data_IF_245567256502
#
_entry.id   IF_245567256502
#
_cell.length_a   1.000
_cell.length_b   1.000
_cell.length_c   1.000
_cell.angle_alpha   90.00
_cell.angle_beta   90.00
_cell.angle_gamma   90.00
#
_symmetry.space_group_name_H-M   'P 1'
#
loop_
_entity.id
_entity.type
_entity.pdbx_description
1 polymer ?
#
# COMPACT_ATOMS: atom_id res chain seq x y z
N UNK A 1 2.12 -7.43 -25.88
CA UNK A 1 3.06 -7.97 -25.27
C UNK A 1 2.73 -7.84 -23.70
N UNK A 2 2.54 -6.81 -22.89
CA UNK A 2 2.19 -6.75 -21.38
C UNK A 2 1.62 -7.54 -21.04
N UNK A 3 0.50 -7.94 -21.75
CA UNK A 3 -0.65 -9.05 -21.42
C UNK A 3 -0.13 -10.20 -20.95
N UNK A 4 0.52 -11.15 -21.64
CA UNK A 4 1.27 -12.17 -21.58
C UNK A 4 2.57 -12.26 -20.41
N UNK A 5 2.93 -11.05 -19.78
CA UNK A 5 3.88 -11.04 -18.85
C UNK A 5 3.46 -10.51 -17.55
N UNK A 6 1.78 -10.14 -17.85
CA UNK A 6 1.33 -9.38 -16.28
C UNK A 6 1.29 -10.22 -14.80
N UNK A 7 1.86 -9.59 -14.19
CA UNK A 7 1.97 -10.48 -12.31
C UNK A 7 0.92 -11.24 -12.01
N UNK A 8 -0.20 -11.00 -12.27
CA UNK A 8 -1.69 -11.85 -11.65
C UNK A 8 -1.48 -12.53 -12.45
N UNK A 9 -1.38 -12.58 -13.54
CA UNK A 9 -1.09 -14.01 -14.37
C UNK A 9 -0.31 -14.46 -14.35
N UNK A 10 1.17 -14.40 -13.48
CA UNK A 10 2.47 -15.29 -13.10
C UNK A 10 2.78 -14.94 -12.18
N UNK A 11 1.85 -14.91 -10.80
CA UNK A 11 2.10 -14.91 -9.57
C UNK A 11 3.78 -15.73 -8.80
N UNK A 12 4.81 -14.86 -8.90
CA UNK A 12 5.82 -15.29 -8.17
C UNK A 12 7.33 -15.06 -9.23
N UNK A 13 6.86 -14.79 -10.47
CA UNK A 13 7.38 -14.80 -11.68
C UNK A 13 8.37 -13.59 -11.48
N UNK A 14 9.55 -13.71 -11.29
CA UNK A 14 10.26 -12.16 -11.32
C UNK A 14 10.90 -12.14 -12.66
N UNK A 15 11.00 -12.40 -13.73
CA UNK A 15 11.09 -12.58 -15.60
C UNK A 15 9.36 -11.88 -16.17
N UNK A 16 8.66 -12.31 -15.37
CA UNK A 16 7.17 -11.69 -15.63
C UNK A 16 6.75 -10.20 -15.18
N UNK A 17 7.33 -10.09 -14.08
CA UNK A 17 7.67 -8.42 -13.39
C UNK A 17 8.40 -7.94 -13.80
N UNK A 18 9.50 -8.08 -14.64
CA UNK A 18 10.35 -7.52 -15.09
C UNK A 18 9.99 -7.20 -16.78
N UNK A 19 9.38 -7.97 -17.43
CA UNK A 19 9.00 -8.07 -18.39
C UNK A 19 7.77 -7.43 -19.07
N UNK A 20 7.00 -7.13 -17.84
CA UNK A 20 5.69 -6.18 -17.78
C UNK A 20 6.13 -4.68 -17.51
N UNK A 21 7.16 -4.96 -17.07
CA UNK A 21 7.77 -3.18 -16.68
C UNK A 21 8.13 -2.34 -18.21
N UNK A 22 8.88 -3.57 -19.33
CA UNK A 22 9.54 -3.09 -20.10
C UNK A 22 8.77 -2.60 -21.73
N UNK A 23 9.14 -0.93 -21.78
CA UNK A 23 8.26 -0.19 -23.14
C UNK A 23 9.31 -0.36 -23.75
N UNK A 24 9.33 -1.17 -25.12
CA UNK A 24 10.54 -1.42 -26.62
C UNK A 24 9.93 -0.24 -27.57
N UNK A 25 10.66 0.07 -28.22
CA UNK A 25 10.77 1.50 -29.29
C UNK A 25 11.82 0.52 -30.00
N UNK A 26 11.16 0.10 -31.25
CA UNK A 26 12.23 -0.97 -32.21
C UNK A 26 13.24 0.64 -33.16
N UNK A 27 14.24 -0.08 -33.34
CA UNK A 27 15.25 0.73 -33.79
C UNK A 27 15.53 2.38 -33.20
N UNK A 28 14.94 2.55 -32.27
CA UNK A 28 15.15 3.64 -31.60
C UNK A 28 16.57 4.20 -31.03
N UNK A 29 17.22 2.52 -30.92
CA UNK A 29 19.12 3.00 -30.44
C UNK A 29 19.92 3.38 -31.22
N UNK A 30 21.38 3.23 -30.27
CA UNK A 30 22.50 3.27 -31.07
C UNK A 30 22.30 2.55 -32.64
N UNK A 31 23.01 3.52 -33.91
CA UNK A 31 23.22 2.87 -35.35
C UNK A 31 24.61 2.24 -35.18
N UNK A 32 24.92 1.08 -35.88
CA UNK A 32 25.70 0.33 -36.31
C UNK A 32 26.35 0.92 -37.56
N UNK A 33 27.38 -0.13 -37.57
CA UNK A 33 28.26 0.81 -38.75
C UNK A 33 27.66 0.04 -40.00
N UNK A 34 26.55 -1.13 -40.24
CA UNK A 34 25.83 -1.74 -41.22
C UNK A 34 24.60 -0.33 -41.38
N UNK A 35 24.55 0.36 -40.53
CA UNK A 35 23.16 0.72 -40.87
C UNK A 35 21.89 0.89 -40.02
N UNK A 36 22.17 -0.28 -38.82
CA UNK A 36 21.20 -1.13 -38.23
C UNK A 36 20.76 -0.47 -37.37
N UNK A 37 19.60 0.21 -36.80
CA UNK A 37 19.51 0.67 -35.49
C UNK A 37 18.79 -0.49 -34.37
N UNK A 38 19.48 -0.11 -33.51
CA UNK A 38 19.48 -1.60 -32.20
C UNK A 38 17.88 -0.52 -31.51
N UNK A 39 17.57 -1.41 -30.37
CA UNK A 39 15.91 -1.08 -29.60
C UNK A 39 16.41 -0.24 -28.49
N UNK A 40 15.47 0.45 -28.19
CA UNK A 40 15.88 1.48 -27.28
C UNK A 40 14.59 0.55 -26.24
N UNK A 41 14.88 0.16 -24.88
CA UNK A 41 13.81 -0.49 -23.70
C UNK A 41 14.07 0.04 -22.82
N UNK A 42 13.14 0.71 -22.43
CA UNK A 42 12.72 1.23 -21.08
C UNK A 42 12.13 0.31 -19.80
N UNK A 43 12.85 0.31 -18.76
CA UNK A 43 12.25 -0.21 -17.65
C UNK A 43 11.56 0.90 -16.81
N UNK A 44 10.32 0.38 -16.04
CA UNK A 44 9.28 1.30 -15.46
C UNK A 44 9.83 0.63 -14.13
N UNK A 45 10.48 1.30 -13.15
CA UNK A 45 10.48 0.84 -11.87
C UNK A 45 9.67 2.20 -10.66
N UNK A 46 9.24 1.25 -9.99
CA UNK A 46 8.40 1.77 -9.06
C UNK A 46 9.23 2.78 -7.81
N UNK A 47 9.04 3.74 -7.63
CA UNK A 47 9.74 4.88 -6.59
C UNK A 47 9.31 4.29 -5.62
N UNK A 48 10.01 4.54 -4.67
CA UNK A 48 9.75 4.13 -3.25
C UNK A 48 8.66 5.28 -2.70
N UNK A 49 6.80 5.31 -1.90
CA UNK A 49 6.44 6.18 -1.45
C UNK A 49 6.49 6.43 -0.16
N UNK A 50 6.34 7.33 0.64
CA UNK A 50 6.90 7.69 2.20
C UNK A 50 5.61 6.65 2.98
N UNK A 51 4.15 6.86 2.10
CA UNK A 51 2.96 6.28 3.17
C UNK A 51 2.44 4.78 2.20
N UNK A 52 2.80 4.87 0.87
CA UNK A 52 2.25 3.65 0.17
C UNK A 52 3.00 2.60 -0.05
N UNK A 53 3.06 1.31 -0.11
CA UNK A 53 3.31 0.55 -0.75
C UNK A 53 2.69 -0.46 -1.86
N UNK A 54 2.94 -0.67 -3.26
CA UNK A 54 2.27 -1.09 -3.78
C UNK A 54 2.16 -2.70 -3.81
N UNK A 55 1.06 -3.47 -3.75
CA UNK A 55 1.13 -4.93 -3.63
C UNK A 55 0.55 -5.50 -4.93
N UNK A 56 1.10 -5.55 -6.05
CA UNK A 56 0.37 -5.86 -6.95
C UNK A 56 -0.70 -4.83 -7.73
N UNK A 57 -2.13 -4.90 -7.79
CA UNK A 57 -3.40 -3.68 -7.90
C UNK A 57 -3.83 -2.91 -6.40
N UNK A 58 -3.19 -3.76 -5.29
CA UNK A 58 -3.80 -3.23 -3.73
C UNK A 58 -2.90 -2.01 -3.53
N UNK A 59 -2.49 -0.86 -2.95
CA UNK A 59 -2.11 -0.19 -2.19
C UNK A 59 -1.91 -0.78 -0.18
N UNK A 60 -1.09 -0.96 0.36
CA UNK A 60 -0.24 -1.05 1.82
C UNK A 60 -0.49 0.36 2.31
N UNK A 61 -0.88 0.59 3.20
CA UNK A 61 -0.56 1.87 4.16
C UNK A 61 -0.59 1.67 5.21
N UNK A 62 1.05 1.77 5.96
CA UNK A 62 0.74 1.91 7.50
C UNK A 62 0.30 3.14 7.88
N UNK A 63 -0.44 2.84 8.79
CA UNK A 63 -1.17 4.27 9.54
C UNK A 63 -1.17 4.03 11.34
N UNK A 64 -0.33 4.74 11.68
CA UNK A 64 -0.08 4.97 13.42
C UNK A 64 -1.54 5.38 13.98
N UNK A 65 -1.61 5.04 15.44
CA UNK A 65 -2.85 4.42 16.31
C UNK A 65 -1.67 4.54 17.64
N UNK A 66 -2.46 5.41 18.38
CA UNK A 66 -1.87 5.63 19.93
C UNK A 66 -2.34 4.40 20.63
N UNK A 67 -1.96 3.66 21.36
CA UNK A 67 -1.91 2.55 22.45
C UNK A 67 -3.47 3.23 22.81
N UNK A 68 -3.58 3.46 23.95
CA UNK A 68 -4.82 4.19 24.16
C UNK A 68 -5.88 4.03 23.07
N UNK A 69 -5.82 4.46 22.15
CA UNK A 69 -6.84 4.66 21.28
C UNK A 69 -6.90 3.13 20.27
N UNK A 70 -5.97 2.15 20.61
CA UNK A 70 -5.43 1.23 19.99
C UNK A 70 -6.71 0.54 21.20
N UNK A 71 -6.93 -0.03 22.19
CA UNK A 71 -6.86 -0.14 23.47
C UNK A 71 -8.77 0.39 23.63
N UNK A 72 -9.11 1.19 23.96
CA UNK A 72 -10.20 2.24 24.50
C UNK A 72 -11.03 2.48 23.00
N UNK A 73 -10.70 2.39 21.82
CA UNK A 73 -11.41 2.90 20.64
C UNK A 73 -11.57 4.16 20.51
N UNK A 74 -12.58 5.14 20.27
CA UNK A 74 -12.76 6.67 20.38
C UNK A 74 -13.79 7.14 21.97
N UNK A 75 -13.33 8.26 22.13
CA UNK A 75 -14.07 8.95 23.21
C UNK A 75 -15.57 8.86 23.25
N UNK A 76 -16.32 8.03 24.26
CA UNK A 76 -18.05 8.43 24.59
C UNK A 76 -18.72 7.75 23.32
N UNK A 77 -18.07 6.46 22.69
CA UNK A 77 -19.00 5.82 21.74
C UNK A 77 -19.40 5.97 19.95
N UNK A 78 -18.16 6.83 19.77
CA UNK A 78 -18.04 7.60 18.18
C UNK A 78 -17.20 6.39 17.67
N UNK A 79 -16.98 5.79 16.57
CA UNK A 79 -15.92 4.99 16.04
C UNK A 79 -14.86 6.10 15.86
N UNK A 80 -13.51 5.42 16.19
CA UNK A 80 -12.25 5.71 15.75
C UNK A 80 -12.16 5.85 14.66
N UNK A 81 -11.79 6.59 13.83
CA UNK A 81 -10.83 7.21 12.95
C UNK A 81 -9.78 7.72 12.03
N UNK A 82 -9.20 7.48 11.66
CA UNK A 82 -7.80 7.69 11.07
C UNK A 82 -8.22 8.46 9.45
N UNK A 83 -6.98 9.59 8.63
CA UNK A 83 -8.04 10.20 8.16
C UNK A 83 -6.20 10.17 6.99
N UNK A 84 -6.37 9.07 5.64
CA UNK A 84 -5.30 8.50 4.97
C UNK A 84 -5.49 9.99 3.81
N UNK A 85 -3.95 10.11 3.24
CA UNK A 85 -4.03 11.13 2.01
C UNK A 85 -3.88 10.51 0.77
N UNK A 86 -4.78 10.44 -0.04
CA UNK A 86 -4.29 9.02 -1.06
C UNK A 86 -3.79 10.02 -2.42
N UNK A 87 -3.36 8.92 -3.17
CA UNK A 87 -2.42 9.72 -3.96
C UNK A 87 -2.97 10.35 -4.78
N UNK A 88 -4.55 10.66 -5.52
CA UNK A 88 -5.14 11.59 -5.81
C UNK A 88 -5.55 12.69 -4.95
N UNK A 89 -4.96 12.66 -3.99
CA UNK A 89 -5.28 14.09 -2.90
C UNK A 89 -6.40 13.95 -1.99
N UNK A 90 -7.35 13.14 -2.34
CA UNK A 90 -8.46 13.20 -1.86
C UNK A 90 -8.27 12.46 -0.58
N UNK A 91 -9.08 12.94 1.01
CA UNK A 91 -8.65 12.49 2.23
C UNK A 91 -9.75 11.76 2.34
N UNK A 92 -9.33 10.31 2.64
CA UNK A 92 -9.98 9.06 3.14
C UNK A 92 -10.58 9.20 4.70
N UNK A 93 -11.03 9.08 4.99
CA UNK A 93 -11.66 8.69 6.57
C UNK A 93 -11.65 7.31 6.59
N UNK A 94 -10.57 6.56 7.55
CA UNK A 94 -10.64 4.78 7.70
C UNK A 94 -10.92 4.39 9.04
N UNK A 95 -12.15 3.91 9.26
CA UNK A 95 -12.41 3.28 10.65
C UNK A 95 -11.45 2.43 10.91
N UNK A 96 -11.27 2.90 12.69
CA UNK A 96 -10.63 2.16 13.30
C UNK A 96 -11.59 -0.16 13.52
N UNK A 97 -10.96 -1.06 13.31
CA UNK A 97 -11.72 -2.44 13.83
C UNK A 97 -12.16 -1.77 14.90
N UNK A 98 -13.68 -2.84 15.61
CA UNK A 98 -14.25 -2.84 16.68
C UNK A 98 -13.70 -3.48 17.42
N UNK A 99 -13.30 -3.09 18.75
CA UNK A 99 -12.55 -3.63 20.30
C UNK A 99 -11.05 -3.34 19.53
N UNK A 100 -10.57 -4.01 20.47
CA UNK A 100 -8.88 -3.99 20.28
C UNK A 100 -8.35 -4.21 19.03
N UNK A 101 -7.23 -3.07 18.98
CA UNK A 101 -6.61 -2.75 18.00
C UNK A 101 -5.28 -3.55 17.96
N UNK A 102 -5.03 -5.00 17.54
CA UNK A 102 -3.71 -5.70 17.21
C UNK A 102 -2.43 -4.59 16.97
N UNK A 103 -0.96 -4.79 16.43
CA UNK A 103 0.27 -4.27 15.89
C UNK A 103 -0.19 -5.24 14.47
N UNK A 104 0.01 -4.11 13.42
CA UNK A 104 0.13 -5.27 12.45
C UNK A 104 -1.59 -5.65 11.56
N UNK A 105 -2.45 -5.33 12.84
CA UNK A 105 -4.08 -5.45 12.28
C UNK A 105 -4.44 -5.20 10.85
N UNK A 106 -5.19 -5.34 10.08
CA UNK A 106 -5.37 -5.30 8.97
C UNK A 106 -6.95 -5.16 8.68
N UNK A 107 -7.29 -3.59 7.92
CA UNK A 107 -8.23 -3.26 7.59
C UNK A 107 -8.00 -3.01 5.75
N UNK A 108 -8.94 -3.78 5.27
CA UNK A 108 -9.43 -3.58 3.80
C UNK A 108 -10.28 -2.43 3.43
N UNK A 109 -9.71 -1.23 2.39
CA UNK A 109 -11.19 -0.40 2.08
C UNK A 109 -11.29 -0.36 0.95
N UNK A 110 -12.39 -1.15 0.35
CA UNK A 110 -12.51 -1.73 -1.09
C UNK A 110 -12.45 -0.64 -2.30
N UNK A 111 -11.69 -0.95 -3.32
CA UNK A 111 -11.75 0.17 -4.66
C UNK A 111 -10.94 1.23 -3.87
N UNK A 112 -10.34 0.91 -2.71
CA UNK A 112 -9.32 2.12 -2.90
C UNK A 112 -7.47 2.05 -3.40
N UNK A 113 -7.61 0.73 -3.79
CA UNK A 113 -6.41 0.73 -4.50
C UNK A 113 -5.68 1.26 -6.11
N UNK A 114 -5.38 0.38 -6.39
CA UNK A 114 -4.66 0.78 -7.40
C UNK A 114 -5.48 0.55 -9.20
N UNK A 115 -5.62 1.54 -10.16
CA UNK A 115 -6.32 0.67 -11.13
C UNK A 115 -6.27 -0.36 -11.96
N UNK A 116 -7.09 -0.75 -11.93
CA UNK A 116 -7.16 -1.95 -12.99
C UNK A 116 -7.50 -1.80 -14.62
N UNK A 117 -6.07 -1.65 -15.42
CA UNK A 117 -6.55 -1.64 -16.99
C UNK A 117 -6.51 -2.96 -17.66
N UNK A 118 -8.06 -2.47 -17.98
CA UNK A 118 -8.52 -4.35 -19.43
C UNK A 118 -8.57 -3.29 -21.12
N UNK A 119 -7.93 -4.02 -21.71
CA UNK A 119 -7.61 -3.16 -22.82
C UNK A 119 -7.08 -1.60 -23.21
N UNK A 120 -6.50 -0.89 -21.94
CA UNK A 120 -6.43 0.33 -22.50
C UNK A 120 -7.59 1.23 -21.76
N UNK A 121 -8.66 0.85 -20.95
CA UNK A 121 -10.05 1.51 -20.59
C UNK A 121 -9.82 0.95 -18.63
N UNK A 122 -9.52 1.85 -18.10
CA UNK A 122 -9.29 1.79 -16.50
C UNK A 122 -10.99 1.19 -16.42
N UNK A 123 -10.97 -0.35 -15.84
CA UNK A 123 -12.30 -0.76 -15.34
C UNK A 123 -13.00 -0.52 -13.91
N UNK A 124 -11.93 -0.89 -12.92
CA UNK A 124 -12.20 -0.85 -11.59
C UNK A 124 -10.35 -0.79 -11.07
N UNK A 125 -10.97 -0.58 -9.77
CA UNK A 125 -9.39 -0.51 -9.03
C UNK A 125 -9.45 -1.87 -7.79
N UNK A 126 -8.54 -1.81 -7.53
CA UNK A 126 -7.99 -3.04 -6.41
C UNK A 126 -7.84 -2.39 -4.76
N UNK A 127 -7.86 -2.85 -4.03
CA UNK A 127 -8.08 -2.63 -2.56
C UNK A 127 -6.82 -1.97 -1.56
N UNK A 128 -6.99 -0.67 -0.63
CA UNK A 128 -6.18 -0.49 0.10
C UNK A 128 -6.28 -0.99 1.16
N UNK A 129 -5.11 -1.14 1.76
CA UNK A 129 -4.51 -2.53 3.43
C UNK A 129 -4.35 -1.35 3.65
N UNK A 130 -5.13 -0.98 5.16
CA UNK A 130 -4.63 -0.41 6.39
C UNK A 130 -3.69 -1.24 6.58
N UNK A 131 -2.75 -0.98 7.72
CA UNK A 131 -1.76 -2.05 8.56
C UNK A 131 -1.86 -1.13 9.29
N UNK A 132 -2.18 -1.20 10.67
CA UNK A 132 -2.05 -0.68 11.85
C UNK A 132 -0.89 -0.47 12.88
N UNK A 133 -0.21 0.74 13.05
CA UNK A 133 0.84 0.73 13.66
C UNK A 133 0.48 1.11 15.11
N UNK A 134 0.77 0.69 16.08
CA UNK A 134 -0.09 0.60 17.43
C UNK A 134 1.34 1.38 18.15
N UNK A 135 1.65 2.55 18.65
CA UNK A 135 2.61 3.36 18.90
C UNK A 135 2.08 3.42 20.23
N UNK A 136 2.93 2.95 21.12
CA UNK A 136 3.38 3.11 22.30
C UNK A 136 4.00 4.43 23.16
N UNK A 137 3.37 4.17 24.36
CA UNK A 137 4.45 5.58 24.80
C UNK A 137 5.73 5.33 25.13
N UNK A 138 6.75 6.80 25.07
CA UNK A 138 7.91 6.53 25.28
C UNK A 138 8.31 6.03 26.57
N UNK A 139 7.54 6.49 27.33
CA UNK A 139 7.92 6.45 28.97
C UNK A 139 6.18 6.59 29.94
N UNK A 140 5.87 5.61 30.71
CA UNK A 140 4.91 5.95 32.10
C UNK A 140 5.89 6.39 33.40
N UNK A 141 4.51 7.49 34.19
CA UNK A 141 5.02 6.96 35.73
C UNK A 141 4.80 6.21 36.31
N UNK A 142 5.76 5.99 37.40
CA UNK A 142 5.10 4.86 38.13
C UNK A 142 3.83 4.45 38.48
N UNK A 143 3.32 5.90 39.14
CA UNK A 143 1.15 5.69 39.08
C UNK A 143 1.04 5.20 37.79
N UNK A 144 0.79 5.58 36.96
CA UNK A 144 0.41 4.74 35.81
C UNK A 144 0.74 3.40 35.77
N UNK A 145 2.21 3.12 35.65
CA UNK A 145 2.20 1.61 35.23
C UNK A 145 1.53 0.55 36.52
N UNK A 146 1.34 1.18 37.96
CA UNK A 146 0.55 0.32 38.71
C UNK A 146 -0.83 0.44 38.64
N UNK A 147 -1.48 1.23 38.10
CA UNK A 147 -2.68 1.21 37.32
C UNK A 147 -2.63 0.25 36.21
N UNK A 148 -2.07 0.50 35.28
CA UNK A 148 -2.13 -0.35 34.02
C UNK A 148 -2.09 -2.10 34.31
N UNK A 149 -1.58 -2.05 35.38
CA UNK A 149 -1.14 -3.47 35.93
C UNK A 149 -2.55 -3.74 36.86
N UNK A 150 -2.70 -2.89 37.57
CA UNK A 150 -4.38 -3.36 38.22
C UNK A 150 -5.58 -3.75 36.83
N UNK A 151 -5.33 -3.37 36.51
CA UNK A 151 -6.27 -3.50 34.90
C UNK A 151 -6.24 -4.60 34.08
N UNK A 152 -4.96 -4.84 33.42
CA UNK A 152 -4.46 -5.61 32.59
C UNK A 152 -4.14 -6.93 33.12
N UNK A 153 -3.00 -7.12 34.46
CA UNK A 153 -2.75 -8.16 35.45
C UNK A 153 -1.74 -7.89 36.15
#
# INVERSE_FOLDING_TARGET
MALKWHPDRNKNSEEATRKFKEIRFPKAGNENARGESQDLVFVVEEKPHDVFVREGNDLVARVPVPLVEALTGAPAGARATKTVEMLDGRKLQVQLPVGIVKPGQETTVRGEGMPIRKDGVASRKGDMIVKWDVVFPTRLTPAQQEGIKKILG
#
